data_IF_826892574805
#
_entry.id   IF_826892574805
#
_cell.length_a   1.000
_cell.length_b   1.000
_cell.length_c   1.000
_cell.angle_alpha   90.00
_cell.angle_beta   90.00
_cell.angle_gamma   90.00
#
_symmetry.space_group_name_H-M   'P 1'
#
loop_
_entity.id
_entity.type
_entity.pdbx_description
1 polymer ?
#
# COMPACT_ATOMS: atom_id res chain seq x y z
N UNK A 1 -15.78 4.81 0.79
CA UNK A 1 -15.29 5.36 0.32
C UNK A 1 -14.16 5.08 -0.20
N UNK A 2 -13.16 5.54 -0.88
CA UNK A 2 -12.23 4.93 -1.92
C UNK A 2 -10.86 5.02 -1.64
N UNK A 3 -9.94 4.82 -2.74
CA UNK A 3 -8.24 4.95 -2.73
C UNK A 3 -8.21 5.73 -4.00
N UNK A 4 -7.60 6.43 -4.13
CA UNK A 4 -7.06 7.60 -5.03
C UNK A 4 -5.29 6.96 -5.53
N UNK A 5 -4.94 7.18 -6.97
CA UNK A 5 -3.70 6.80 -7.04
C UNK A 5 -2.99 8.40 -6.57
N UNK A 6 -1.78 8.24 -5.61
CA UNK A 6 -1.14 9.24 -5.35
C UNK A 6 0.15 9.43 -5.72
N UNK A 7 0.92 8.80 -6.24
CA UNK A 7 1.79 8.27 -7.27
C UNK A 7 1.98 7.24 -7.83
N UNK A 8 2.74 7.69 -9.50
CA UNK A 8 2.94 6.20 -9.89
C UNK A 8 4.12 6.63 -10.65
N UNK A 9 5.34 5.87 -10.53
CA UNK A 9 6.46 6.24 -11.82
C UNK A 9 6.83 4.41 -11.87
N UNK A 10 8.28 4.80 -13.25
CA UNK A 10 9.04 3.17 -13.12
C UNK A 10 9.03 2.55 -12.27
N UNK A 11 8.79 2.92 -10.86
CA UNK A 11 9.43 1.34 -10.36
C UNK A 11 8.12 1.49 -8.54
N UNK A 12 7.74 2.85 -8.66
CA UNK A 12 6.58 3.04 -7.66
C UNK A 12 5.21 3.20 -8.05
N UNK A 13 4.86 2.28 -6.95
CA UNK A 13 2.72 3.14 -7.53
C UNK A 13 2.52 2.74 -5.53
N UNK A 14 1.93 4.04 -5.41
CA UNK A 14 1.27 4.17 -4.25
C UNK A 14 0.01 4.80 -4.51
N UNK A 15 -0.67 4.37 -3.33
CA UNK A 15 -2.27 4.73 -3.63
C UNK A 15 -2.30 5.43 -2.16
N UNK A 16 -3.64 6.50 -1.80
CA UNK A 16 -3.34 7.42 -0.50
C UNK A 16 -5.34 6.89 -0.31
N UNK A 17 -5.51 6.24 0.93
CA UNK A 17 -6.97 6.03 1.27
C UNK A 17 -7.70 7.83 1.11
N UNK A 18 -8.85 7.83 0.78
CA UNK A 18 -9.62 9.06 1.00
C UNK A 18 -9.58 10.15 2.17
N UNK A 19 -9.43 9.53 3.17
CA UNK A 19 -9.41 10.53 4.36
C UNK A 19 -7.97 10.63 4.51
N UNK A 20 -6.75 10.46 4.35
CA UNK A 20 -5.21 10.42 3.84
C UNK A 20 -4.98 9.56 5.98
N UNK A 21 -5.51 8.53 5.97
CA UNK A 21 -5.09 7.87 7.21
C UNK A 21 -4.20 7.00 6.60
N UNK A 22 -4.51 6.21 5.83
CA UNK A 22 -3.32 4.85 5.19
C UNK A 22 -2.87 5.30 3.77
N UNK A 23 -1.88 4.47 3.58
CA UNK A 23 -1.03 4.52 2.07
C UNK A 23 -1.08 3.24 1.65
N UNK A 24 -1.07 2.69 0.71
CA UNK A 24 -0.35 1.25 0.18
C UNK A 24 0.41 2.14 -0.38
N UNK A 25 1.53 0.92 -0.56
CA UNK A 25 2.97 1.48 -1.51
C UNK A 25 3.30 0.13 -2.43
N UNK A 26 3.31 0.15 -3.46
CA UNK A 26 4.08 -0.97 -3.89
C UNK A 26 5.43 -0.58 -4.66
N UNK A 27 6.74 -1.07 -4.67
CA UNK A 27 7.80 -0.78 -4.99
C UNK A 27 8.55 -1.43 -5.60
N UNK A 28 9.28 -1.69 -6.65
CA UNK A 28 10.01 -2.86 -7.53
C UNK A 28 12.10 -2.07 -7.12
N UNK A 29 12.45 -3.41 -6.31
CA UNK A 29 13.75 -2.83 -6.08
C UNK A 29 14.88 -3.61 -7.19
N UNK A 30 16.06 -3.15 -6.97
CA UNK A 30 16.84 -3.01 -8.15
C UNK A 30 17.76 -4.48 -8.37
N UNK A 31 17.03 -5.20 -7.41
CA UNK A 31 17.11 -7.00 -7.65
C UNK A 31 15.92 -7.78 -8.18
N UNK A 32 14.94 -6.70 -9.15
CA UNK A 32 13.97 -7.37 -9.74
C UNK A 32 12.63 -7.56 -8.95
N UNK A 33 12.90 -7.57 -7.34
CA UNK A 33 11.52 -7.63 -6.26
C UNK A 33 10.90 -6.66 -6.16
N UNK A 34 9.66 -7.13 -5.55
CA UNK A 34 8.87 -5.94 -5.39
C UNK A 34 8.29 -5.90 -3.74
N UNK A 35 8.27 -4.93 -3.16
CA UNK A 35 8.07 -4.59 -2.04
C UNK A 35 6.43 -4.25 -1.59
N UNK A 36 5.67 -4.30 -0.85
CA UNK A 36 4.04 -4.10 -0.74
C UNK A 36 4.28 -3.52 0.60
N UNK A 37 3.68 -2.44 1.10
CA UNK A 37 4.00 -1.58 1.97
C UNK A 37 2.85 -1.06 2.26
N UNK A 38 2.03 -1.34 3.61
CA UNK A 38 0.73 -0.63 4.42
C UNK A 38 1.10 0.04 5.11
N UNK A 39 0.76 1.57 5.40
CA UNK A 39 0.56 2.10 6.82
C UNK A 39 -0.28 2.79 6.75
N UNK A 40 -1.11 2.42 8.07
CA UNK A 40 -2.35 3.32 8.64
C UNK A 40 -1.86 3.62 10.18
N UNK A 41 -2.35 5.12 9.89
CA UNK A 41 -2.62 5.80 11.06
C UNK A 41 -3.75 5.26 11.57
N UNK A 42 -3.38 5.02 12.74
CA UNK A 42 -5.34 4.95 13.39
C UNK A 42 -5.55 5.76 14.37
N UNK A 43 -6.84 6.47 14.19
CA UNK A 43 -7.20 7.49 15.24
C UNK A 43 -6.91 7.21 16.38
N UNK A 44 -6.12 6.32 16.67
CA UNK A 44 -5.83 6.09 18.68
C UNK A 44 -4.61 6.84 18.77
N UNK A 45 -4.17 7.28 19.74
CA UNK A 45 -2.88 8.22 20.30
C UNK A 45 -1.70 7.81 19.76
N UNK A 46 -1.38 6.78 19.97
CA UNK A 46 -0.34 5.64 20.19
C UNK A 46 -0.12 4.63 18.92
N UNK A 47 -1.46 4.40 18.08
CA UNK A 47 -1.33 3.17 17.31
C UNK A 47 -1.05 3.70 16.36
N UNK A 48 -0.22 2.72 15.23
CA UNK A 48 0.02 3.37 13.65
C UNK A 48 0.65 1.56 13.22
N UNK A 49 -0.53 0.88 12.63
CA UNK A 49 -0.03 -0.56 12.22
C UNK A 49 1.06 -0.15 10.36
N UNK A 50 1.37 -0.66 10.77
CA UNK A 50 2.75 -0.77 9.72
C UNK A 50 2.83 -2.48 9.17
N UNK A 51 2.68 -2.82 7.74
CA UNK A 51 2.97 -3.80 7.44
C UNK A 51 3.77 -3.80 6.04
N UNK A 52 4.34 -4.61 5.96
CA UNK A 52 5.60 -5.06 4.51
C UNK A 52 5.91 -6.52 4.12
N UNK A 53 5.26 -6.90 3.14
CA UNK A 53 5.42 -8.35 2.08
C UNK A 53 6.74 -8.02 0.93
N UNK A 54 7.52 -8.75 1.05
CA UNK A 54 8.29 -8.55 -0.48
C UNK A 54 7.91 -9.78 -1.25
N UNK A 55 7.74 -9.18 -2.39
CA UNK A 55 7.09 -10.72 -3.27
C UNK A 55 8.30 -10.80 -4.53
N UNK A 56 8.68 -12.10 -5.18
CA UNK A 56 9.14 -12.16 -6.31
C UNK A 56 8.87 -12.15 -7.76
N UNK A 57 7.30 -11.79 -7.53
CA UNK A 57 6.71 -11.38 -9.10
C UNK A 57 5.68 -10.36 -8.50
N UNK A 58 5.77 -9.29 -9.66
CA UNK A 58 4.88 -8.29 -9.99
C UNK A 58 3.15 -8.06 -9.28
N UNK A 59 2.68 -9.36 -9.91
CA UNK A 59 1.16 -10.16 -10.55
C UNK A 59 0.96 -9.93 -9.18
N UNK A 60 1.83 -10.91 -8.10
CA UNK A 60 1.42 -11.12 -6.46
C UNK A 60 1.66 -10.08 -5.68
N UNK A 61 2.67 -9.17 -6.20
CA UNK A 61 2.92 -7.46 -5.35
C UNK A 61 1.27 -6.57 -5.46
N UNK A 62 0.78 -6.55 -6.81
CA UNK A 62 -0.40 -5.61 -7.00
C UNK A 62 -1.23 -6.71 -6.46
N UNK A 63 -1.71 -7.97 -6.60
CA UNK A 63 -2.77 -8.38 -6.20
C UNK A 63 -2.95 -8.25 -4.40
N UNK A 64 -1.50 -8.36 -3.51
CA UNK A 64 -1.38 -7.85 -2.34
C UNK A 64 -1.96 -6.70 -2.02
N UNK A 65 -1.32 -5.85 -2.80
CA UNK A 65 -2.07 -4.12 -2.82
C UNK A 65 -3.14 -3.81 -2.94
N UNK A 66 -4.06 -4.36 -3.75
CA UNK A 66 -5.09 -4.53 -3.93
C UNK A 66 -5.86 -5.13 -2.87
N UNK A 67 -5.75 -6.50 -2.46
CA UNK A 67 -6.44 -6.95 -1.12
C UNK A 67 -6.34 -5.86 0.25
N UNK A 68 -4.61 -5.35 0.52
CA UNK A 68 -4.78 -4.50 1.31
C UNK A 68 -5.57 -2.79 0.92
N UNK A 69 -6.47 -2.69 -0.06
CA UNK A 69 -6.87 -1.24 -0.26
C UNK A 69 -8.27 -1.80 0.33
N UNK A 70 -8.69 -2.79 -0.06
CA UNK A 70 -10.45 -3.40 -0.07
C UNK A 70 -10.40 -4.05 1.38
N UNK A 71 -9.04 -4.64 2.22
CA UNK A 71 -9.50 -5.01 3.79
C UNK A 71 -9.45 -3.07 4.58
N UNK A 72 -8.69 -2.26 4.32
CA UNK A 72 -8.65 -1.17 4.84
C UNK A 72 -9.56 -0.03 3.91
N UNK A 73 -10.51 -0.38 2.98
CA UNK A 73 -11.56 0.57 2.62
C UNK A 73 -12.46 1.26 4.22
N UNK A 74 -13.01 2.21 4.05
CA UNK A 74 -14.00 2.68 5.16
C UNK A 74 -15.34 2.95 4.38
N UNK A 75 -16.42 2.42 4.86
CA UNK A 75 -17.80 2.51 4.38
C UNK A 75 -18.18 4.30 3.56
#
# INVERSE_FOLDING_TARGET
MGWSLGREDATVTEWERSDGYATVRLRERGDGRFVVRLDVMEQAVDDRAYDRIVFDERDAAEERAAAWREEHDLD
#
